data_IF_819830806587
#
_entry.id   IF_819830806587
#
_cell.length_a   1.000
_cell.length_b   1.000
_cell.length_c   1.000
_cell.angle_alpha   90.00
_cell.angle_beta   90.00
_cell.angle_gamma   90.00
#
_symmetry.space_group_name_H-M   'P 1'
#
loop_
_entity.id
_entity.type
_entity.pdbx_description
1 polymer ?
#
# COMPACT_ATOMS: atom_id res chain seq x y z
N UNK A 1 -29.95 -1.26 -61.46
CA UNK A 1 -30.04 -0.45 -62.00
C UNK A 1 -28.29 0.22 -61.22
N UNK A 2 -27.91 1.02 -62.48
CA UNK A 2 -26.71 1.41 -62.44
C UNK A 2 -27.07 2.82 -62.38
N UNK A 3 -26.54 3.85 -61.36
CA UNK A 3 -26.32 5.37 -61.84
C UNK A 3 -25.35 5.64 -60.73
N UNK A 4 -24.73 6.62 -61.27
CA UNK A 4 -23.77 7.02 -61.94
C UNK A 4 -22.14 7.22 -61.36
N UNK A 5 -21.34 7.32 -61.89
CA UNK A 5 -20.38 8.20 -62.11
C UNK A 5 -19.83 8.67 -63.08
N UNK A 6 -19.11 10.31 -62.65
CA UNK A 6 -18.85 11.33 -63.87
C UNK A 6 -19.29 12.60 -64.14
N UNK A 7 -18.72 13.88 -63.89
CA UNK A 7 -17.60 14.40 -64.97
C UNK A 7 -16.88 15.38 -64.23
N UNK A 8 -16.16 15.21 -64.33
CA UNK A 8 -15.02 16.46 -65.30
C UNK A 8 -14.47 17.85 -65.02
N UNK A 9 -13.32 18.31 -64.68
CA UNK A 9 -11.79 18.65 -65.25
C UNK A 9 -11.98 20.06 -65.43
N UNK A 10 -10.68 20.46 -66.00
CA UNK A 10 -9.82 21.98 -66.13
C UNK A 10 -9.55 23.02 -64.96
N UNK A 11 -7.75 22.91 -65.28
CA UNK A 11 -7.00 22.98 -65.89
C UNK A 11 -6.06 23.59 -65.30
N UNK A 12 -4.57 22.97 -65.35
CA UNK A 12 -3.61 23.97 -64.92
C UNK A 12 -2.76 24.82 -66.34
N UNK A 13 -2.46 26.16 -65.45
CA UNK A 13 -0.74 26.52 -66.03
C UNK A 13 -0.58 27.81 -65.50
N UNK A 14 0.49 27.99 -65.68
CA UNK A 14 1.33 27.92 -64.64
C UNK A 14 1.44 30.20 -64.49
N UNK A 15 1.61 30.57 -63.14
CA UNK A 15 2.29 31.89 -63.36
C UNK A 15 4.20 32.07 -62.37
N UNK A 16 4.82 32.34 -63.21
CA UNK A 16 6.06 33.14 -62.77
C UNK A 16 6.14 33.30 -60.81
N UNK A 17 7.46 32.75 -60.92
CA UNK A 17 8.72 33.66 -59.83
C UNK A 17 9.15 34.63 -59.94
N UNK A 18 9.10 35.20 -58.72
CA UNK A 18 10.63 35.92 -58.35
C UNK A 18 10.11 36.63 -56.71
N UNK A 19 10.92 36.74 -56.03
CA UNK A 19 12.41 36.07 -55.45
C UNK A 19 12.34 36.35 -53.73
N UNK A 20 12.45 35.52 -53.07
CA UNK A 20 12.51 35.40 -51.21
C UNK A 20 14.01 36.40 -51.05
N UNK A 21 13.66 36.69 -50.02
CA UNK A 21 14.69 38.02 -48.94
C UNK A 21 15.07 36.73 -47.88
N UNK A 22 16.38 37.07 -48.00
CA UNK A 22 17.15 35.85 -46.87
C UNK A 22 16.22 35.80 -45.43
N UNK A 23 15.95 34.42 -44.74
CA UNK A 23 16.05 34.49 -43.62
C UNK A 23 17.58 33.54 -43.38
N UNK A 24 18.34 34.25 -42.28
CA UNK A 24 19.40 34.06 -41.57
C UNK A 24 19.22 32.51 -41.00
N UNK A 25 20.31 31.97 -41.77
CA UNK A 25 20.44 30.28 -41.07
C UNK A 25 21.13 30.50 -40.07
N UNK A 26 20.32 30.71 -38.96
CA UNK A 26 20.97 29.77 -37.46
C UNK A 26 21.45 28.58 -37.75
N UNK A 27 22.09 27.83 -38.31
CA UNK A 27 23.04 26.58 -38.22
C UNK A 27 22.88 26.05 -36.33
N UNK A 28 22.11 25.58 -36.00
CA UNK A 28 22.44 24.53 -34.60
C UNK A 28 22.58 23.70 -34.94
N UNK A 29 24.07 22.98 -34.50
CA UNK A 29 24.76 21.71 -34.53
C UNK A 29 23.59 20.94 -33.72
N UNK A 30 23.16 20.07 -34.87
CA UNK A 30 22.17 19.12 -34.00
C UNK A 30 23.61 17.49 -33.80
N UNK A 31 23.77 17.93 -32.01
CA UNK A 31 24.77 16.29 -31.38
C UNK A 31 23.54 15.41 -31.54
N UNK A 32 23.85 14.35 -32.54
CA UNK A 32 23.17 12.77 -32.73
C UNK A 32 23.88 12.16 -31.55
N UNK A 33 22.80 12.26 -30.06
CA UNK A 33 22.80 11.20 -29.06
C UNK A 33 22.42 9.78 -29.45
N UNK A 34 23.38 8.84 -29.83
CA UNK A 34 22.69 7.59 -29.52
C UNK A 34 22.11 7.24 -28.89
N UNK A 35 20.75 6.50 -30.01
CA UNK A 35 19.27 5.84 -29.33
C UNK A 35 19.89 4.75 -28.75
N UNK A 36 19.78 4.85 -27.48
CA UNK A 36 19.64 3.35 -26.75
C UNK A 36 18.76 2.87 -26.76
N UNK A 37 18.72 1.78 -26.91
CA UNK A 37 17.41 1.38 -27.00
C UNK A 37 16.93 0.30 -26.07
N UNK A 38 15.69 0.67 -25.55
CA UNK A 38 15.52 0.15 -24.04
C UNK A 38 15.62 -1.43 -23.93
N UNK A 39 16.03 -1.99 -23.33
CA UNK A 39 16.24 -3.20 -22.77
C UNK A 39 15.59 -3.48 -22.05
N UNK A 40 14.19 -4.30 -22.69
CA UNK A 40 13.36 -5.09 -21.95
C UNK A 40 13.73 -5.69 -20.93
N UNK A 41 14.24 -5.47 -19.35
CA UNK A 41 14.03 -6.19 -17.88
C UNK A 41 12.93 -7.61 -18.17
N UNK A 42 13.56 -8.63 -18.97
CA UNK A 42 12.81 -9.89 -18.22
C UNK A 42 12.39 -9.96 -17.20
N UNK A 43 11.23 -10.79 -16.42
CA UNK A 43 10.28 -10.47 -15.52
C UNK A 43 11.47 -11.55 -14.38
N UNK A 44 11.69 -11.06 -13.49
CA UNK A 44 12.71 -11.71 -12.51
C UNK A 44 12.64 -13.30 -12.49
N UNK A 45 13.13 -14.15 -12.90
CA UNK A 45 12.89 -15.67 -12.63
C UNK A 45 13.31 -15.85 -11.23
N UNK A 46 12.11 -16.55 -10.81
CA UNK A 46 11.89 -17.20 -9.77
C UNK A 46 13.37 -17.57 -8.92
N UNK A 47 14.46 -18.28 -9.24
CA UNK A 47 15.89 -18.41 -8.73
C UNK A 47 16.62 -16.67 -8.25
N UNK A 48 16.44 -15.96 -9.52
CA UNK A 48 17.23 -14.82 -9.19
C UNK A 48 16.46 -14.00 -7.76
N UNK A 49 14.94 -14.06 -7.56
CA UNK A 49 14.39 -13.97 -6.30
C UNK A 49 14.90 -14.29 -5.33
N UNK A 50 15.44 -15.71 -5.32
CA UNK A 50 15.98 -16.54 -4.08
C UNK A 50 17.51 -15.94 -3.72
N UNK A 51 17.74 -16.12 -4.80
CA UNK A 51 19.36 -15.69 -4.85
C UNK A 51 19.42 -14.07 -4.80
N UNK A 52 18.88 -13.06 -4.36
CA UNK A 52 19.05 -11.79 -4.20
C UNK A 52 19.59 -11.29 -2.79
N UNK A 53 19.10 -12.39 -1.73
CA UNK A 53 18.94 -12.58 -0.36
C UNK A 53 18.09 -11.25 0.18
N UNK A 54 16.98 -11.42 -0.40
CA UNK A 54 15.93 -10.82 0.36
C UNK A 54 15.05 -11.52 1.37
N UNK A 55 14.84 -12.96 0.94
CA UNK A 55 15.35 -13.87 1.55
C UNK A 55 16.25 -14.18 2.33
N UNK A 56 16.29 -14.00 3.82
CA UNK A 56 17.39 -14.43 4.38
C UNK A 56 17.57 -15.86 4.99
N UNK A 57 18.46 -16.43 5.21
CA UNK A 57 18.34 -17.68 5.41
C UNK A 57 18.16 -17.83 7.02
N UNK A 58 17.26 -17.71 7.97
CA UNK A 58 16.97 -18.27 8.94
C UNK A 58 17.29 -19.21 9.47
N UNK A 59 17.63 -19.62 10.67
CA UNK A 59 17.95 -20.86 11.98
C UNK A 59 16.41 -21.30 11.47
N UNK A 60 16.41 -22.38 10.63
CA UNK A 60 15.62 -23.42 10.25
C UNK A 60 15.61 -24.26 11.24
N UNK A 61 14.62 -24.64 12.08
CA UNK A 61 14.46 -25.76 12.73
C UNK A 61 14.96 -27.08 12.29
N UNK A 62 16.00 -27.28 12.34
CA UNK A 62 16.32 -28.69 12.09
C UNK A 62 15.95 -29.94 12.09
N UNK A 63 14.59 -30.10 11.33
CA UNK A 63 13.83 -31.29 11.31
C UNK A 63 13.92 -31.66 10.20
N UNK A 64 14.01 -33.51 10.60
CA UNK A 64 14.00 -35.01 9.21
C UNK A 64 12.97 -35.94 9.09
N UNK A 65 11.55 -35.55 10.16
CA UNK A 65 10.06 -35.73 9.86
C UNK A 65 9.60 -34.87 10.13
N UNK A 66 8.28 -34.24 9.84
CA UNK A 66 7.58 -33.12 9.89
C UNK A 66 6.00 -33.58 9.90
N UNK A 67 5.18 -33.49 10.63
CA UNK A 67 3.93 -34.02 10.78
C UNK A 67 2.81 -32.78 10.22
N UNK A 68 1.78 -33.30 9.30
CA UNK A 68 1.33 -32.46 8.59
C UNK A 68 -0.37 -31.95 8.99
N UNK A 69 -0.51 -32.07 9.93
CA UNK A 69 -2.14 -31.84 10.09
C UNK A 69 -3.20 -31.13 9.18
N UNK A 70 -4.08 -31.98 8.57
CA UNK A 70 -4.79 -31.69 7.48
C UNK A 70 -6.22 -31.03 7.87
N UNK A 71 -6.99 -30.18 7.45
CA UNK A 71 -8.47 -29.77 7.56
C UNK A 71 -9.63 -30.18 8.61
N UNK A 72 -9.20 -31.49 8.16
CA UNK A 72 -10.49 -32.72 9.03
C UNK A 72 -11.39 -32.65 7.90
N UNK A 73 -12.99 -32.98 8.12
CA UNK A 73 -13.85 -33.15 7.47
C UNK A 73 -14.54 -31.50 6.55
N UNK A 74 -14.87 -32.12 5.29
CA UNK A 74 -15.57 -30.67 4.35
C UNK A 74 -16.45 -30.09 5.12
N UNK A 75 -16.20 -29.16 5.93
CA UNK A 75 -16.90 -28.20 5.95
C UNK A 75 -17.15 -26.95 5.10
N UNK A 76 -18.52 -26.25 5.20
CA UNK A 76 -18.79 -25.40 3.77
C UNK A 76 -17.53 -24.15 3.96
N UNK A 77 -17.27 -23.72 3.24
CA UNK A 77 -16.03 -22.91 3.30
C UNK A 77 -14.37 -22.98 3.33
N UNK A 78 -14.21 -23.99 3.72
CA UNK A 78 -12.83 -24.44 4.74
C UNK A 78 -12.43 -25.81 3.41
N UNK A 79 -12.92 -26.34 2.87
CA UNK A 79 -12.35 -27.54 2.13
C UNK A 79 -11.27 -27.15 0.80
N UNK A 80 -11.09 -26.33 0.12
CA UNK A 80 -10.29 -26.10 -0.99
C UNK A 80 -8.67 -25.50 -0.73
N UNK A 81 -9.00 -24.65 0.05
CA UNK A 81 -7.96 -23.67 0.44
C UNK A 81 -6.82 -24.39 1.08
N UNK A 82 -7.55 -25.56 1.94
CA UNK A 82 -6.59 -26.05 2.81
C UNK A 82 -5.64 -26.85 2.22
N UNK A 83 -7.12 -27.78 0.71
CA UNK A 83 -6.15 -28.84 0.68
C UNK A 83 -5.17 -28.45 -0.48
N UNK A 84 -5.14 -27.20 -1.02
CA UNK A 84 -4.17 -26.61 -1.46
C UNK A 84 -2.83 -26.23 -1.36
N UNK A 85 -3.09 -25.54 0.08
CA UNK A 85 -2.14 -24.96 0.65
C UNK A 85 -0.99 -25.84 1.42
N UNK A 86 -1.95 -27.00 2.14
CA UNK A 86 -1.47 -28.12 2.78
C UNK A 86 -0.57 -29.09 1.33
N UNK A 87 -1.05 -28.88 -0.01
CA UNK A 87 0.00 -29.98 -0.63
C UNK A 87 0.99 -29.18 -1.27
N UNK A 88 1.14 -27.72 -1.03
CA UNK A 88 2.07 -27.05 -1.35
C UNK A 88 3.00 -27.45 0.23
N UNK A 89 2.48 -26.92 1.03
CA UNK A 89 3.31 -27.72 1.88
C UNK A 89 3.77 -28.97 2.19
N UNK A 90 3.15 -30.24 1.37
CA UNK A 90 4.04 -31.37 1.33
C UNK A 90 5.32 -31.58 0.20
N UNK A 91 4.55 -30.87 -0.79
CA UNK A 91 5.96 -30.51 -2.10
C UNK A 91 6.90 -29.82 -1.33
N UNK A 92 6.86 -28.67 -0.96
CA UNK A 92 8.19 -27.78 0.10
C UNK A 92 8.91 -28.81 0.61
N UNK A 93 8.09 -30.07 1.52
CA UNK A 93 9.01 -30.91 2.56
C UNK A 93 9.60 -31.64 1.37
N UNK A 94 8.99 -32.10 0.67
CA UNK A 94 9.61 -33.27 -0.28
C UNK A 94 11.17 -32.58 -1.29
N UNK A 95 10.59 -31.40 -1.74
CA UNK A 95 11.60 -30.57 -2.22
C UNK A 95 12.92 -30.26 -1.06
N UNK A 96 12.96 -30.36 0.00
CA UNK A 96 13.59 -29.71 0.97
C UNK A 96 14.52 -31.11 1.47
N UNK A 97 13.87 -32.20 1.07
CA UNK A 97 14.31 -33.27 1.36
C UNK A 97 13.84 -34.25 2.98
N UNK A 98 12.52 -33.61 3.16
CA UNK A 98 11.98 -33.26 4.51
C UNK A 98 11.13 -34.58 4.85
N UNK A 99 11.42 -35.69 5.63
CA UNK A 99 9.99 -36.66 5.52
C UNK A 99 8.74 -36.35 5.97
N UNK A 100 7.51 -36.49 5.05
CA UNK A 100 6.57 -35.95 5.48
C UNK A 100 5.23 -36.90 5.87
N UNK A 101 4.60 -37.12 7.32
CA UNK A 101 3.56 -37.19 7.42
C UNK A 101 2.29 -36.66 7.28
N UNK A 102 1.31 -37.17 6.80
CA UNK A 102 -0.47 -36.57 6.91
C UNK A 102 -1.06 -37.30 7.60
N UNK A 103 -1.50 -36.57 8.32
CA UNK A 103 -2.93 -37.03 9.29
C UNK A 103 -4.16 -36.01 8.70
N UNK A 104 -5.05 -36.55 7.64
CA UNK A 104 -6.50 -36.19 7.17
C UNK A 104 -7.43 -37.04 7.10
N UNK A 105 -8.46 -36.65 7.64
CA UNK A 105 -9.88 -37.68 7.77
C UNK A 105 -10.73 -38.01 6.50
N UNK A 106 -10.28 -36.34 5.80
CA UNK A 106 -10.96 -36.43 4.14
C UNK A 106 -9.95 -36.74 3.18
N UNK A 107 -10.55 -38.35 2.79
CA UNK A 107 -10.20 -38.73 1.43
C UNK A 107 -10.12 -38.42 -0.19
N UNK A 108 -10.91 -37.81 0.10
CA UNK A 108 -11.26 -37.08 -1.50
C UNK A 108 -10.46 -35.34 -1.54
N UNK A 109 -9.36 -35.34 -1.00
CA UNK A 109 -8.44 -34.52 -1.31
C UNK A 109 -6.89 -34.45 -2.11
N UNK A 110 -6.55 -33.25 -2.91
CA UNK A 110 -4.98 -33.91 -3.40
C UNK A 110 -4.21 -34.08 -2.40
N UNK A 111 -4.19 -33.06 -1.03
CA UNK A 111 -3.61 -33.30 -0.16
C UNK A 111 -3.02 -34.92 0.41
N UNK A 112 -4.30 -35.89 0.52
CA UNK A 112 -4.03 -37.00 0.68
C UNK A 112 -3.47 -37.96 -0.49
N UNK A 113 -3.14 -37.61 -1.58
CA UNK A 113 -2.25 -38.42 -2.75
C UNK A 113 -0.78 -38.71 -2.09
N UNK A 114 -1.13 -40.03 -2.22
CA UNK A 114 0.30 -40.77 -1.60
C UNK A 114 1.60 -40.48 -3.01
N UNK A 115 1.61 -39.54 -3.75
CA UNK A 115 2.33 -39.10 -4.23
C UNK A 115 3.35 -38.17 -3.28
N UNK A 116 2.51 -37.40 -2.89
CA UNK A 116 2.89 -35.73 -2.32
C UNK A 116 3.56 -36.30 -0.92
N UNK A 117 2.92 -36.92 -0.24
CA UNK A 117 3.17 -37.22 1.08
C UNK A 117 3.90 -38.44 1.07
N UNK A 118 4.94 -38.97 2.28
CA UNK A 118 5.48 -39.83 2.50
C UNK A 118 4.22 -40.93 3.30
N UNK A 119 3.36 -40.87 4.29
CA UNK A 119 3.10 -41.59 5.15
C UNK A 119 1.52 -40.92 5.23
N UNK A 120 0.70 -41.38 4.90
CA UNK A 120 -0.82 -40.79 4.60
C UNK A 120 -1.80 -41.39 6.26
N UNK A 121 -2.18 -40.73 7.20
CA UNK A 121 -3.11 -41.08 8.08
C UNK A 121 -4.64 -40.77 7.78
N UNK A 122 -5.28 -41.74 7.60
CA UNK A 122 -6.85 -41.24 7.46
C UNK A 122 -7.55 -41.23 8.61
N UNK A 123 -6.65 -40.82 10.05
CA UNK A 123 -7.52 -40.34 11.40
C UNK A 123 -7.79 -39.00 11.55
N UNK A 124 -9.34 -39.45 12.59
CA UNK A 124 -9.84 -37.63 13.23
C UNK A 124 -8.84 -37.06 13.67
N UNK A 125 -8.51 -35.53 13.46
CA UNK A 125 -8.20 -34.89 13.60
C UNK A 125 -8.28 -34.12 15.60
N UNK A 126 -8.41 -35.46 16.37
CA UNK A 126 -8.17 -35.51 17.36
C UNK A 126 -7.07 -35.44 18.20
N UNK A 127 -6.58 -34.84 19.65
CA UNK A 127 -5.61 -35.05 20.40
C UNK A 127 -5.28 -36.74 20.71
N UNK A 128 -6.19 -37.56 20.97
CA UNK A 128 -5.55 -38.90 21.06
C UNK A 128 -5.16 -39.58 19.65
N UNK A 129 -5.66 -39.74 18.41
CA UNK A 129 -5.03 -40.51 17.50
C UNK A 129 -3.78 -39.38 16.42
N UNK A 130 -3.67 -37.82 16.95
CA UNK A 130 -2.40 -37.30 16.79
C UNK A 130 -1.29 -37.96 17.52
N UNK A 131 -1.76 -37.89 19.18
CA UNK A 131 -0.51 -38.68 20.00
C UNK A 131 -0.26 -40.21 19.36
N UNK A 132 -1.11 -40.77 19.19
CA UNK A 132 -1.02 -42.13 18.97
C UNK A 132 0.01 -42.08 17.63
N UNK A 133 -0.31 -41.14 16.16
CA UNK A 133 0.78 -41.33 15.22
C UNK A 133 2.36 -40.96 15.89
N UNK A 134 2.16 -39.49 16.55
CA UNK A 134 3.42 -38.89 17.26
C UNK A 134 4.22 -40.32 17.92
N UNK A 135 3.83 -40.95 18.80
CA UNK A 135 4.34 -42.21 19.01
C UNK A 135 4.58 -42.97 18.24
N UNK A 136 3.69 -43.34 17.15
CA UNK A 136 4.01 -44.62 16.17
C UNK A 136 5.41 -43.63 14.91
N UNK A 137 5.52 -42.36 14.55
CA UNK A 137 6.25 -42.09 13.73
C UNK A 137 7.43 -41.23 14.14
N UNK A 138 7.27 -40.88 15.34
CA UNK A 138 8.31 -39.73 16.32
C UNK A 138 8.76 -38.30 15.18
N UNK A 139 8.17 -37.68 14.74
CA UNK A 139 8.73 -36.73 13.99
C UNK A 139 9.32 -35.56 14.97
N UNK A 140 10.18 -34.89 14.40
CA UNK A 140 10.50 -33.58 14.65
C UNK A 140 9.52 -32.40 15.51
N UNK A 141 8.74 -32.41 13.77
CA UNK A 141 8.00 -30.66 13.74
C UNK A 141 6.80 -31.43 13.51
N UNK A 142 5.87 -30.33 13.85
CA UNK A 142 4.33 -30.74 13.71
C UNK A 142 3.74 -28.96 12.49
N UNK A 143 3.47 -29.59 11.66
CA UNK A 143 3.01 -27.97 10.91
C UNK A 143 0.91 -28.03 11.10
N UNK A 144 0.84 -27.15 11.84
CA UNK A 144 -0.56 -27.09 12.19
C UNK A 144 -1.61 -25.83 11.38
N UNK A 145 -0.56 -25.25 10.38
CA UNK A 145 -0.95 -23.67 9.89
C UNK A 145 -2.03 -23.97 8.76
N UNK A 146 -1.73 -25.43 7.76
CA UNK A 146 -2.28 -26.24 6.72
C UNK A 146 -3.60 -26.60 6.72
N UNK A 147 -3.47 -26.73 8.33
CA UNK A 147 -5.39 -27.53 8.35
C UNK A 147 -6.29 -26.39 8.80
N UNK A 148 -6.03 -25.62 8.66
CA UNK A 148 -7.20 -24.30 9.17
C UNK A 148 -7.45 -24.33 10.80
N UNK A 149 -8.27 -23.74 11.02
CA UNK A 149 -9.22 -23.41 12.49
C UNK A 149 -9.21 -25.42 13.24
N UNK A 150 -9.43 -26.36 12.35
CA UNK A 150 -9.31 -27.33 12.91
C UNK A 150 -8.05 -27.91 13.83
N UNK A 151 -6.77 -27.69 12.66
CA UNK A 151 -5.30 -28.01 12.92
C UNK A 151 -5.17 -27.12 14.24
N UNK A 152 -5.42 -25.94 14.26
CA UNK A 152 -4.85 -24.68 15.09
C UNK A 152 -5.95 -25.12 16.53
N UNK A 153 -7.09 -25.40 16.76
CA UNK A 153 -7.97 -26.02 17.63
C UNK A 153 -7.01 -26.98 18.10
N UNK A 154 -6.89 -28.03 17.56
CA UNK A 154 -6.03 -29.10 18.13
C UNK A 154 -4.85 -28.65 18.99
N UNK A 155 -4.00 -27.98 17.90
CA UNK A 155 -2.74 -27.63 19.01
C UNK A 155 -2.72 -26.99 20.12
N UNK A 156 -3.79 -26.30 20.17
CA UNK A 156 -4.33 -25.31 21.44
C UNK A 156 -4.62 -26.39 22.39
N UNK A 157 -5.48 -27.59 22.37
CA UNK A 157 -5.68 -28.39 22.89
C UNK A 157 -4.68 -29.50 23.42
N UNK A 158 -3.50 -30.07 22.77
CA UNK A 158 -2.35 -31.14 22.88
C UNK A 158 -1.95 -29.83 23.82
N UNK A 159 -0.97 -28.70 23.67
CA UNK A 159 -0.35 -27.91 24.17
C UNK A 159 -0.80 -27.41 25.78
N UNK A 160 -1.99 -27.42 25.82
CA UNK A 160 -2.80 -27.55 27.30
C UNK A 160 -2.53 -28.52 27.86
N UNK A 161 -2.42 -29.72 26.90
CA UNK A 161 -2.38 -31.39 27.85
C UNK A 161 -0.92 -31.47 28.30
N UNK A 162 0.33 -30.24 27.97
CA UNK A 162 1.63 -30.60 27.56
C UNK A 162 2.03 -32.06 26.45
N UNK A 163 1.25 -31.88 25.57
CA UNK A 163 1.50 -33.33 25.07
C UNK A 163 3.08 -32.77 23.67
N UNK A 164 2.94 -31.98 23.87
CA UNK A 164 4.05 -31.60 22.49
C UNK A 164 5.44 -31.67 23.43
N UNK A 165 5.92 -31.40 24.50
CA UNK A 165 7.09 -31.45 26.06
C UNK A 165 6.70 -32.73 25.93
N UNK A 166 6.10 -33.38 26.14
CA UNK A 166 5.84 -34.98 26.64
C UNK A 166 6.43 -35.83 25.37
N UNK A 167 6.29 -35.61 23.95
CA UNK A 167 6.37 -36.38 22.54
C UNK A 167 7.76 -35.20 22.39
N UNK A 168 8.48 -34.36 22.37
CA UNK A 168 9.55 -33.51 22.40
C UNK A 168 9.16 -33.11 20.98
N UNK A 169 8.25 -32.68 20.62
CA UNK A 169 7.52 -32.45 18.67
C UNK A 169 7.61 -30.61 18.86
N UNK A 170 8.44 -30.39 17.73
CA UNK A 170 8.28 -28.46 17.96
C UNK A 170 7.32 -27.89 17.31
N UNK A 171 6.72 -27.49 17.41
CA UNK A 171 6.13 -26.24 16.16
C UNK A 171 6.54 -25.26 16.29
N UNK A 172 7.31 -24.78 14.90
CA UNK A 172 7.61 -23.45 14.59
C UNK A 172 6.49 -22.43 14.88
N UNK A 173 6.66 -21.58 15.65
CA UNK A 173 5.48 -20.68 16.10
C UNK A 173 6.44 -19.48 16.72
N UNK A 174 7.60 -19.54 16.53
CA UNK A 174 8.34 -18.23 17.34
C UNK A 174 8.27 -17.39 16.07
N UNK A 175 6.44 -17.09 15.68
CA UNK A 175 6.32 -15.83 15.18
C UNK A 175 5.34 -14.50 14.99
N UNK A 176 5.71 -13.83 15.77
CA UNK A 176 5.14 -12.48 16.43
C UNK A 176 4.41 -11.54 15.67
N UNK A 177 3.15 -12.60 15.16
CA UNK A 177 2.19 -12.31 14.81
C UNK A 177 0.65 -11.93 15.31
N UNK A 178 0.70 -10.83 16.06
CA UNK A 178 -0.32 -10.50 16.91
C UNK A 178 -1.27 -9.89 16.40
N UNK A 179 -2.48 -9.98 17.58
CA UNK A 179 -3.79 -8.90 17.57
C UNK A 179 -3.70 -8.33 19.56
N UNK A 180 -5.04 -7.87 19.47
CA UNK A 180 -5.28 -7.53 20.40
C UNK A 180 -6.50 -7.70 21.34
N UNK A 181 -6.81 -8.05 22.33
CA UNK A 181 -8.33 -8.71 22.93
C UNK A 181 -8.46 -7.84 24.04
N UNK A 182 -9.81 -7.42 24.59
CA UNK A 182 -9.96 -7.68 25.54
C UNK A 182 -10.75 -8.84 26.28
N UNK A 183 -10.91 -9.64 25.72
CA UNK A 183 -11.22 -11.26 25.91
C UNK A 183 -10.42 -11.92 26.31
N UNK A 184 -9.20 -11.82 27.10
CA UNK A 184 -7.99 -12.34 27.54
C UNK A 184 -7.63 -11.99 29.32
N UNK A 185 -6.58 -12.96 29.98
CA UNK A 185 -6.01 -12.69 31.42
C UNK A 185 -4.84 -12.33 31.21
N UNK A 186 -3.97 -12.90 29.94
CA UNK A 186 -2.80 -12.26 29.60
C UNK A 186 -2.12 -11.97 28.56
N UNK A 187 -1.01 -11.43 28.36
CA UNK A 187 -0.24 -11.57 27.38
C UNK A 187 0.28 -12.75 26.92
N UNK A 188 0.72 -13.45 24.76
CA UNK A 188 1.20 -13.92 24.98
C UNK A 188 2.87 -14.12 24.61
N UNK A 189 3.42 -12.66 24.39
CA UNK A 189 4.68 -12.30 24.38
C UNK A 189 5.17 -11.24 25.61
N UNK A 190 6.52 -10.69 25.23
CA UNK A 190 6.88 -9.92 26.63
C UNK A 190 7.64 -8.36 25.69
N UNK A 191 7.83 -7.63 26.15
CA UNK A 191 7.59 -5.83 26.07
C UNK A 191 8.55 -5.50 26.12
N UNK A 192 10.11 -6.53 25.85
CA UNK A 192 11.30 -5.90 26.78
C UNK A 192 12.15 -5.18 25.19
N UNK A 193 11.20 -5.63 24.13
CA UNK A 193 11.89 -4.62 22.53
C UNK A 193 11.91 -3.12 22.43
N UNK A 194 11.30 -2.45 22.72
CA UNK A 194 11.13 -1.37 22.91
C UNK A 194 11.12 -0.83 21.49
N UNK A 195 10.20 -1.62 20.78
CA UNK A 195 10.37 -1.45 19.36
C UNK A 195 10.23 -0.14 18.85
N UNK A 196 10.39 0.62 17.57
CA UNK A 196 9.70 1.57 16.86
C UNK A 196 8.77 1.02 15.87
N UNK A 197 7.85 1.92 16.11
CA UNK A 197 6.20 1.59 15.02
C UNK A 197 6.36 1.90 14.14
N UNK A 198 5.94 1.18 13.06
CA UNK A 198 5.58 1.64 11.50
C UNK A 198 4.27 1.72 11.89
N UNK A 199 3.43 3.01 11.31
CA UNK A 199 2.36 2.77 10.83
C UNK A 199 1.99 2.10 9.12
N UNK A 200 1.22 1.40 9.11
CA UNK A 200 1.46 0.92 7.50
C UNK A 200 0.14 1.74 6.87
N UNK A 201 -0.63 1.37 5.94
CA UNK A 201 -1.60 2.53 5.00
C UNK A 201 -3.16 2.18 5.16
N UNK A 202 -3.21 1.20 6.05
CA UNK A 202 -4.94 0.79 5.66
C UNK A 202 -4.85 0.49 4.38
N UNK A 203 -6.67 0.02 4.65
CA UNK A 203 -6.93 -0.80 3.17
C UNK A 203 -6.84 0.28 1.89
N UNK A 204 -6.50 -0.40 0.66
CA UNK A 204 -6.54 0.42 -0.69
C UNK A 204 -7.76 0.94 -0.99
N UNK A 205 -7.82 2.36 -1.61
CA UNK A 205 -8.73 3.17 -1.84
C UNK A 205 -8.50 3.62 -3.10
N UNK A 206 -9.05 4.51 -4.10
CA UNK A 206 -8.83 5.59 -4.74
C UNK A 206 -7.38 6.79 -4.00
N UNK A 207 -6.19 6.90 -4.65
CA UNK A 207 -5.54 7.64 -4.06
C UNK A 207 -4.65 7.35 -3.03
N UNK A 208 -4.87 5.76 -2.68
CA UNK A 208 -3.72 5.27 -1.81
C UNK A 208 -3.83 3.66 -1.69
N UNK A 209 -2.54 3.55 -2.41
CA UNK A 209 -2.52 2.19 -3.04
C UNK A 209 -1.25 1.41 -2.22
N UNK A 210 -0.68 0.31 -3.37
CA UNK A 210 0.44 -0.57 -2.97
C UNK A 210 1.80 0.59 -2.85
N UNK A 211 2.18 1.86 -3.10
CA UNK A 211 2.94 2.83 -3.29
C UNK A 211 3.51 3.28 -1.34
N UNK A 212 2.34 3.21 -0.66
CA UNK A 212 2.12 3.45 0.82
C UNK A 212 2.66 1.77 1.76
N UNK A 213 2.49 1.10 0.86
CA UNK A 213 2.76 -0.66 1.74
C UNK A 213 4.53 -0.49 1.30
N UNK A 214 4.56 0.10 0.03
CA UNK A 214 6.10 -0.34 -0.82
C UNK A 214 7.20 0.94 0.56
N UNK A 215 6.50 1.73 0.87
CA UNK A 215 7.24 2.74 1.75
C UNK A 215 7.19 2.21 3.49
N UNK A 216 5.98 1.69 3.69
CA UNK A 216 6.12 0.78 4.95
C UNK A 216 7.13 0.06 5.16
N UNK A 217 6.94 -0.97 4.08
CA UNK A 217 7.91 -1.98 4.05
C UNK A 217 9.47 -1.31 4.05
N UNK A 218 9.96 -0.62 3.02
CA UNK A 218 11.30 0.01 2.90
C UNK A 218 11.82 0.52 4.26
N UNK A 219 10.99 1.52 5.27
CA UNK A 219 11.47 2.10 6.61
C UNK A 219 11.49 0.67 7.34
N UNK A 220 10.36 -0.15 6.99
CA UNK A 220 11.28 -1.48 8.58
C UNK A 220 12.16 -2.15 8.30
N UNK A 221 12.62 -2.38 7.39
CA UNK A 221 13.36 -2.87 6.61
C UNK A 221 15.02 -2.11 6.83
N UNK A 222 14.86 -0.92 6.20
CA UNK A 222 15.86 -0.04 6.89
C UNK A 222 16.85 0.43 8.39
N UNK A 223 15.11 0.39 9.19
CA UNK A 223 15.43 0.38 10.36
C UNK A 223 16.42 -1.58 10.87
N UNK A 224 15.57 -2.20 10.59
CA UNK A 224 16.10 -3.31 10.90
C UNK A 224 17.51 -3.88 10.29
N UNK A 225 18.27 -3.29 9.33
CA UNK A 225 19.35 -2.89 9.06
C UNK A 225 20.33 -2.22 10.13
N UNK A 226 19.64 -0.82 10.68
CA UNK A 226 20.09 -0.24 11.55
C UNK A 226 20.05 -0.61 12.87
N UNK A 227 19.68 -2.20 12.85
CA UNK A 227 19.90 -2.83 14.47
C UNK A 227 19.00 -2.41 15.69
N UNK A 228 17.83 -1.58 15.05
CA UNK A 228 16.16 -1.57 15.42
C UNK A 228 15.43 -2.24 15.40
N UNK A 229 14.82 -2.72 16.78
CA UNK A 229 13.78 -3.31 16.66
C UNK A 229 12.93 -2.74 16.04
N UNK A 230 11.79 -3.53 15.39
CA UNK A 230 10.62 -2.87 14.23
C UNK A 230 9.01 -3.89 14.73
N UNK A 231 8.80 -2.81 14.98
CA UNK A 231 6.74 -3.03 15.06
C UNK A 231 5.94 -2.69 13.97
N UNK A 232 5.44 -3.70 13.19
CA UNK A 232 4.55 -3.09 12.36
C UNK A 232 2.68 -2.99 12.35
N UNK A 233 2.28 -1.74 12.57
CA UNK A 233 0.88 -1.76 12.95
C UNK A 233 0.16 -1.40 11.52
N UNK A 234 -0.89 -2.84 10.59
CA UNK A 234 -1.62 -2.45 9.77
C UNK A 234 -2.67 -3.61 9.88
N UNK A 235 -3.72 -3.36 9.27
CA UNK A 235 -4.59 -4.31 8.59
C UNK A 235 -5.19 -4.42 7.31
N UNK A 236 -4.71 -4.40 6.49
CA UNK A 236 -4.81 -4.75 4.99
C UNK A 236 -4.17 -6.34 4.63
N UNK A 237 -4.69 -7.12 4.98
CA UNK A 237 -4.35 -8.39 4.47
C UNK A 237 -3.71 -8.68 2.48
N UNK A 238 -4.21 -7.49 2.17
CA UNK A 238 -3.71 -7.36 0.51
C UNK A 238 -2.04 -7.08 0.83
N UNK A 239 -1.51 -6.83 2.15
CA UNK A 239 0.23 -6.04 2.13
C UNK A 239 1.07 -7.17 2.32
N UNK A 240 2.18 -6.69 2.05
CA UNK A 240 3.21 -7.18 2.03
C UNK A 240 4.04 -6.72 3.23
N UNK A 241 3.85 -5.63 3.71
CA UNK A 241 3.87 -5.26 4.73
C UNK A 241 3.09 -5.94 6.42
N UNK A 242 2.24 -6.50 6.03
CA UNK A 242 1.33 -7.39 7.15
C UNK A 242 1.83 -8.83 6.87
N UNK A 243 3.31 -8.96 5.89
CA UNK A 243 3.96 -10.59 6.26
C UNK A 243 4.49 -10.06 7.86
N UNK A 244 4.58 -11.64 8.64
CA UNK A 244 4.82 -11.95 9.87
C UNK A 244 6.68 -11.56 9.60
N UNK A 245 6.97 -12.09 8.44
CA UNK A 245 8.62 -11.73 8.44
C UNK A 245 9.26 -10.72 7.93
N UNK A 246 8.51 -9.79 7.78
CA UNK A 246 8.64 -8.33 7.41
C UNK A 246 9.04 -7.24 8.48
N UNK A 247 8.59 -7.57 9.62
CA UNK A 247 8.90 -7.02 11.08
C UNK A 247 8.78 -7.54 12.32
N UNK A 248 10.14 -7.42 13.26
CA UNK A 248 10.44 -8.13 14.40
C UNK A 248 9.04 -8.71 15.04
N UNK A 249 7.65 -7.95 14.87
CA UNK A 249 6.68 -7.94 15.69
C UNK A 249 5.33 -7.47 14.59
N UNK A 250 4.28 -7.90 14.64
CA UNK A 250 3.49 -7.48 13.63
C UNK A 250 2.36 -7.30 14.16
N UNK A 251 1.85 -6.41 14.53
CA UNK A 251 0.16 -6.12 14.99
C UNK A 251 -1.04 -6.07 14.00
N UNK A 252 -1.80 -7.03 13.68
CA UNK A 252 -2.77 -7.01 12.68
C UNK A 252 -3.99 -6.29 13.23
N UNK A 253 -3.90 -5.00 13.48
CA UNK A 253 -4.79 -4.09 13.87
C UNK A 253 -5.10 -2.74 13.45
N UNK A 254 -6.60 -2.03 14.44
CA UNK A 254 -6.85 -0.55 13.23
C UNK A 254 -5.99 0.37 13.76
N UNK A 255 -5.63 1.31 12.40
CA UNK A 255 -4.84 2.36 13.00
C UNK A 255 -5.48 3.54 13.32
N UNK A 256 -6.66 3.42 14.37
CA UNK A 256 -7.09 4.33 15.42
C UNK A 256 -6.14 4.90 15.94
N UNK A 257 -6.28 6.23 16.63
CA UNK A 257 -5.52 6.90 18.04
C UNK A 257 -5.37 5.62 18.76
N UNK A 258 -6.28 5.36 19.32
CA UNK A 258 -6.70 4.21 20.84
C UNK A 258 -5.76 3.28 20.33
N UNK A 259 -6.26 2.50 19.65
CA UNK A 259 -5.66 1.28 19.23
C UNK A 259 -3.83 1.26 19.14
N UNK A 260 -3.34 2.47 18.46
CA UNK A 260 -2.15 2.45 18.09
C UNK A 260 -1.73 2.95 19.49
N UNK A 261 -1.87 3.68 20.72
CA UNK A 261 -1.53 4.10 21.65
C UNK A 261 -1.75 3.14 22.64
N UNK A 262 -2.42 2.35 22.30
CA UNK A 262 -2.66 0.79 23.44
C UNK A 262 -1.17 0.18 23.26
N UNK A 263 -0.76 0.15 21.82
CA UNK A 263 0.39 -1.11 21.47
C UNK A 263 1.57 0.15 21.82
N UNK A 264 1.13 1.08 21.40
CA UNK A 264 2.32 2.45 21.75
C UNK A 264 2.82 2.39 23.42
N UNK A 265 2.10 1.98 24.09
CA UNK A 265 2.28 1.87 25.65
C UNK A 265 2.70 0.44 25.93
N UNK A 266 1.84 -0.53 25.57
CA UNK A 266 2.10 -1.82 26.21
C UNK A 266 3.22 -2.08 25.69
N UNK A 267 3.82 -2.08 24.16
CA UNK A 267 5.76 -2.19 24.12
C UNK A 267 6.43 -1.19 24.45
N UNK A 268 6.08 -0.35 24.87
CA UNK A 268 7.15 0.57 25.35
C UNK A 268 7.95 1.46 24.47
N UNK A 269 6.97 1.67 23.17
CA UNK A 269 7.68 1.98 21.79
C UNK A 269 8.81 3.06 22.02
N UNK A 270 9.84 2.89 21.36
CA UNK A 270 10.67 3.97 21.57
C UNK A 270 10.50 5.12 20.77
N UNK A 271 9.79 4.60 19.55
CA UNK A 271 9.23 5.96 18.89
C UNK A 271 8.36 5.45 17.83
N UNK A 272 7.09 6.15 17.06
CA UNK A 272 6.33 6.06 16.06
C UNK A 272 6.46 6.63 14.71
N UNK A 273 6.75 5.93 13.54
CA UNK A 273 6.77 6.66 12.39
C UNK A 273 5.18 6.64 11.50
N UNK A 274 5.08 8.01 10.67
CA UNK A 274 3.53 7.96 10.79
C UNK A 274 3.92 8.69 8.99
N UNK A 275 4.98 9.16 8.73
CA UNK A 275 5.05 9.64 7.55
C UNK A 275 5.48 8.46 6.00
N UNK A 276 5.01 7.35 6.47
CA UNK A 276 5.15 6.37 5.58
C UNK A 276 3.59 5.33 4.96
N UNK A 277 2.90 5.35 5.67
CA UNK A 277 1.44 4.75 5.71
C UNK A 277 0.48 5.76 4.95
N UNK A 278 0.75 7.17 4.41
CA UNK A 278 0.25 8.11 3.86
C UNK A 278 -0.82 8.38 4.99
N UNK A 279 -2.50 9.21 4.69
CA UNK A 279 -3.07 9.79 5.23
C UNK A 279 -3.56 9.57 6.87
N UNK A 280 -3.55 8.43 6.52
CA UNK A 280 -4.22 7.77 7.75
C UNK A 280 -3.31 7.52 9.46
N UNK A 281 -2.38 7.57 9.16
CA UNK A 281 -1.52 7.71 10.28
C UNK A 281 -0.85 9.21 10.45
N UNK A 282 -0.67 10.07 9.49
CA UNK A 282 -1.00 11.46 9.79
C UNK A 282 -1.82 11.87 10.31
N UNK A 283 -2.80 11.80 9.63
CA UNK A 283 -4.41 12.30 10.66
C UNK A 283 -4.29 12.42 12.18
N UNK A 284 -3.31 11.56 12.66
CA UNK A 284 -3.53 10.66 14.31
C UNK A 284 -2.04 11.37 14.79
N UNK A 285 -1.09 11.91 13.94
CA UNK A 285 0.17 11.97 14.30
C UNK A 285 0.30 13.08 15.46
N UNK A 286 -0.43 14.49 15.19
CA UNK A 286 -0.50 15.38 16.19
C UNK A 286 -1.38 14.87 17.64
N UNK A 287 -1.82 14.12 17.59
CA UNK A 287 -2.96 13.69 18.43
C UNK A 287 -2.19 12.43 19.04
N UNK A 288 -1.33 11.88 18.11
CA UNK A 288 -0.42 11.27 19.14
C UNK A 288 0.75 11.83 19.94
N UNK A 289 1.25 12.66 19.63
CA UNK A 289 2.31 13.43 20.02
C UNK A 289 2.08 14.21 21.03
N UNK A 290 0.52 14.81 21.18
CA UNK A 290 0.56 16.34 22.21
C UNK A 290 -0.48 15.70 23.21
N UNK A 291 -1.70 14.74 22.92
CA UNK A 291 -2.28 13.92 23.78
C UNK A 291 -1.95 12.36 24.45
N UNK A 292 -1.44 11.81 23.71
CA UNK A 292 -0.45 10.60 23.83
C UNK A 292 0.76 10.70 24.66
N UNK A 293 1.62 11.96 24.23
CA UNK A 293 2.57 12.07 24.68
C UNK A 293 3.88 11.16 23.59
N UNK A 294 3.32 10.15 22.94
CA UNK A 294 4.45 9.03 21.76
C UNK A 294 5.26 10.16 20.94
N UNK A 295 6.47 9.52 20.65
CA UNK A 295 7.67 10.30 20.38
C UNK A 295 7.40 9.54 18.27
N UNK A 296 6.71 10.89 18.21
CA UNK A 296 7.02 10.96 16.56
C UNK A 296 8.24 11.12 16.11
N UNK A 297 8.53 10.48 15.25
CA UNK A 297 9.60 10.10 14.55
C UNK A 297 9.89 10.94 13.20
N UNK A 298 10.93 11.95 12.81
CA UNK A 298 10.78 12.80 11.66
C UNK A 298 10.21 13.79 11.76
N UNK A 299 9.37 14.95 11.07
CA UNK A 299 9.05 15.83 10.64
C UNK A 299 8.09 16.00 12.13
N UNK A 300 8.55 17.29 12.87
CA UNK A 300 7.19 17.72 14.31
C UNK A 300 5.73 18.09 13.32
N UNK A 301 4.99 16.89 13.74
CA UNK A 301 3.32 16.63 13.59
C UNK A 301 2.92 18.06 13.89
N UNK A 302 3.48 19.12 14.81
CA UNK A 302 3.43 20.50 14.10
C UNK A 302 3.35 20.88 12.99
N UNK A 303 4.56 20.52 12.06
CA UNK A 303 5.03 21.17 11.11
C UNK A 303 3.97 20.30 10.08
N UNK A 304 4.04 19.51 10.04
CA UNK A 304 3.04 18.36 9.38
C UNK A 304 1.61 19.15 9.20
N UNK A 305 1.11 19.66 10.38
CA UNK A 305 -0.71 20.23 10.77
C UNK A 305 -0.16 21.73 9.84
N UNK A 306 1.05 22.79 10.20
CA UNK A 306 1.08 23.80 9.26
C UNK A 306 1.04 23.29 7.95
N UNK A 307 1.67 22.33 7.04
CA UNK A 307 1.72 22.70 5.86
C UNK A 307 0.37 21.53 5.15
N UNK A 308 -0.42 21.20 6.36
CA UNK A 308 -1.93 20.17 5.51
C UNK A 308 -3.04 21.41 5.44
N UNK A 309 -2.85 22.39 6.47
CA UNK A 309 -3.50 23.40 6.55
C UNK A 309 -3.31 24.76 5.62
N UNK A 310 -4.08 24.80 4.95
CA UNK A 310 -4.19 25.82 3.34
C UNK A 310 -3.56 27.10 4.35
N UNK A 311 -4.44 27.80 5.50
CA UNK A 311 -4.21 29.29 5.74
C UNK A 311 -2.72 28.87 5.84
N UNK A 312 -2.32 28.59 7.27
CA UNK A 312 -1.06 28.13 7.63
C UNK A 312 -0.09 28.33 6.24
N UNK A 313 -0.02 27.37 6.01
CA UNK A 313 0.78 26.85 4.46
C UNK A 313 1.13 28.08 3.73
N UNK A 314 -0.15 28.91 3.08
CA UNK A 314 -0.37 29.99 2.39
C UNK A 314 0.61 31.97 3.16
N UNK A 315 0.75 30.89 4.34
CA UNK A 315 1.11 32.49 4.98
C UNK A 315 2.87 32.08 4.84
N UNK A 316 2.72 30.84 4.99
CA UNK A 316 4.98 30.44 5.16
C UNK A 316 5.06 30.76 3.80
N UNK A 317 4.70 30.72 2.58
CA UNK A 317 4.97 31.12 1.16
C UNK A 317 5.00 32.43 0.95
N UNK A 318 4.16 32.70 1.92
CA UNK A 318 4.12 34.65 1.46
C UNK A 318 5.58 35.35 2.24
N UNK A 319 5.10 34.57 3.16
CA UNK A 319 7.31 35.23 4.27
C UNK A 319 8.18 34.73 3.60
N UNK A 320 8.12 33.48 2.45
CA UNK A 320 9.61 33.51 2.07
C UNK A 320 9.52 33.82 0.88
N UNK A 321 8.47 34.78 0.02
CA UNK A 321 8.87 35.09 -1.37
C UNK A 321 8.23 33.93 -1.92
N UNK A 322 7.63 32.86 -1.77
CA UNK A 322 7.37 31.72 -2.99
C UNK A 322 5.83 32.19 -3.39
N UNK A 323 5.27 32.46 -4.93
CA UNK A 323 4.56 32.88 -5.62
C UNK A 323 3.37 31.61 -5.60
N UNK A 324 2.16 31.42 -4.69
CA UNK A 324 1.18 30.79 -5.37
C UNK A 324 -0.43 31.82 -6.25
N UNK A 325 -0.97 30.98 -6.51
CA UNK A 325 -2.02 31.24 -7.13
C UNK A 325 -3.28 32.30 -6.05
N UNK A 326 -3.69 33.23 -6.36
CA UNK A 326 -4.75 33.78 -5.85
C UNK A 326 -5.71 32.79 -5.35
N UNK A 327 -5.98 32.87 -3.97
CA UNK A 327 -7.32 32.27 -3.68
C UNK A 327 -7.91 32.59 -1.98
N UNK A 328 -9.12 32.50 -2.13
CA UNK A 328 -9.66 32.40 -0.99
C UNK A 328 -10.80 31.13 0.10
N UNK A 329 -11.04 31.77 1.24
CA UNK A 329 -12.00 30.68 1.48
C UNK A 329 -13.52 31.74 1.81
N UNK A 330 -13.97 31.06 1.64
CA UNK A 330 -15.85 32.16 1.34
C UNK A 330 -16.68 31.15 2.10
N UNK A 331 -17.57 31.87 2.69
CA UNK A 331 -18.67 31.51 3.37
C UNK A 331 -20.34 31.94 2.70
N UNK A 332 -19.76 32.57 1.64
CA UNK A 332 -20.68 32.98 0.76
C UNK A 332 -20.94 33.24 -0.79
N UNK A 333 -22.46 32.81 -1.04
CA UNK A 333 -22.07 32.97 -3.12
C UNK A 333 -22.01 34.24 -3.07
N UNK A 334 -22.24 35.57 -2.99
CA UNK A 334 -21.94 36.58 -3.12
C UNK A 334 -20.09 36.82 -2.96
N UNK A 335 -19.79 36.70 -1.83
CA UNK A 335 -18.31 36.78 -1.79
C UNK A 335 -17.07 35.74 -2.87
N UNK A 336 -18.16 34.63 -3.21
CA UNK A 336 -17.24 34.50 -4.01
C UNK A 336 -17.53 34.50 -5.58
N UNK A 337 -18.46 35.17 -6.10
CA UNK A 337 -18.75 35.50 -7.02
C UNK A 337 -17.94 37.03 -7.30
N UNK A 338 -17.79 38.16 -6.38
CA UNK A 338 -16.89 39.03 -6.25
C UNK A 338 -15.55 38.44 -6.11
N UNK A 339 -15.05 38.03 -5.67
CA UNK A 339 -13.66 36.98 -5.69
C UNK A 339 -13.15 36.51 -7.08
N UNK A 340 -14.29 36.04 -7.55
CA UNK A 340 -13.55 35.01 -8.87
C UNK A 340 -13.83 36.27 -10.07
N UNK A 341 -14.68 37.26 -10.35
CA UNK A 341 -14.62 38.37 -11.15
C UNK A 341 -13.43 39.29 -10.64
N UNK A 342 -12.95 38.97 -9.48
CA UNK A 342 -11.42 40.38 -9.38
C UNK A 342 -10.12 39.23 -9.49
N UNK A 343 -10.20 37.55 -9.54
CA UNK A 343 -9.25 37.11 -10.31
C UNK A 343 -9.29 36.66 -11.71
N UNK A 344 -10.21 36.78 -12.24
CA UNK A 344 -10.95 36.59 -13.33
C UNK A 344 -10.78 34.82 -13.94
N UNK A 345 -11.88 34.78 -14.49
CA UNK A 345 -11.96 33.21 -14.99
C UNK A 345 -11.03 32.73 -16.02
N UNK A 346 -10.34 31.14 -16.06
CA UNK A 346 -11.41 30.32 -14.94
C UNK A 346 -10.67 30.03 -13.67
N UNK A 347 -11.41 29.64 -12.98
CA UNK A 347 -11.39 29.77 -11.53
C UNK A 347 -11.77 28.05 -10.81
N UNK A 348 -11.42 27.67 -9.72
CA UNK A 348 -11.12 26.11 -9.17
C UNK A 348 -11.75 26.15 -8.41
N UNK A 349 -13.05 25.13 -7.91
CA UNK A 349 -13.88 25.17 -6.94
C UNK A 349 -13.51 24.47 -5.96
N UNK A 350 -13.21 24.18 -4.91
CA UNK A 350 -13.07 22.86 -3.79
C UNK A 350 -14.11 22.95 -2.87
N UNK A 351 -14.87 22.21 -2.69
CA UNK A 351 -15.76 22.34 -1.46
C UNK A 351 -15.30 21.52 -0.61
N UNK A 352 -15.03 22.42 0.67
CA UNK A 352 -14.67 21.78 1.91
C UNK A 352 -14.77 20.24 2.27
N UNK A 353 -15.85 19.92 2.23
CA UNK A 353 -16.04 18.32 2.56
C UNK A 353 -15.78 17.64 2.45
N UNK A 354 -15.11 18.12 0.64
CA UNK A 354 -14.52 16.18 0.17
C UNK A 354 -12.84 16.18 0.46
N UNK A 355 -12.51 15.66 0.93
CA UNK A 355 -11.36 15.62 1.00
C UNK A 355 -9.94 14.56 -0.06
N UNK A 356 -10.39 14.15 -0.86
CA UNK A 356 -10.05 13.56 -1.96
C UNK A 356 -10.36 14.35 -3.89
N UNK A 357 -10.25 15.61 -3.44
CA UNK A 357 -10.63 16.36 -4.94
C UNK A 357 -11.67 15.74 -5.55
N UNK A 358 -12.25 14.58 -5.37
CA UNK A 358 -13.72 13.96 -5.56
C UNK A 358 -14.58 15.32 -6.33
N UNK A 359 -14.51 16.33 -5.89
CA UNK A 359 -15.63 17.07 -6.05
C UNK A 359 -14.52 18.59 -6.23
N UNK A 360 -13.56 18.43 -7.00
CA UNK A 360 -13.13 19.79 -7.72
C UNK A 360 -13.38 19.91 -9.19
N UNK A 361 -13.90 20.84 -9.72
CA UNK A 361 -14.31 21.72 -10.58
C UNK A 361 -13.94 22.74 -11.04
N UNK A 362 -13.37 22.72 -12.71
CA UNK A 362 -12.83 24.29 -12.98
C UNK A 362 -13.98 24.88 -13.58
N UNK A 363 -14.14 26.28 -13.42
CA UNK A 363 -15.52 27.18 -13.95
C UNK A 363 -15.06 28.08 -14.64
N UNK A 364 -15.74 27.78 -15.77
CA UNK A 364 -15.17 29.16 -16.65
C UNK A 364 -16.26 30.39 -17.23
N UNK A 365 -17.31 30.79 -16.51
CA UNK A 365 -18.04 31.39 -16.48
C UNK A 365 -18.77 31.50 -14.91
N UNK A 366 -19.16 32.90 -15.17
CA UNK A 366 -20.11 33.77 -13.74
C UNK A 366 -21.15 32.55 -13.57
N UNK A 367 -21.87 31.87 -14.88
CA UNK A 367 -23.45 31.38 -14.85
C UNK A 367 -22.89 29.79 -14.41
N UNK A 368 -21.96 29.47 -14.95
CA UNK A 368 -21.30 28.03 -14.24
C UNK A 368 -21.16 27.87 -12.58
N UNK A 369 -20.58 29.28 -12.21
CA UNK A 369 -19.80 29.00 -10.67
C UNK A 369 -21.37 29.36 -10.08
N UNK A 370 -21.96 29.89 -10.50
CA UNK A 370 -23.48 30.01 -9.43
C UNK A 370 -24.44 28.69 -9.61
N UNK A 371 -24.30 27.98 -10.68
CA UNK A 371 -25.11 27.13 -10.98
C UNK A 371 -24.05 25.75 -9.83
N UNK A 372 -22.99 25.72 -9.82
CA UNK A 372 -22.44 25.03 -8.75
C UNK A 372 -22.11 25.40 -7.56
N UNK A 373 -22.30 26.65 -6.92
CA UNK A 373 -22.20 26.97 -5.68
C UNK A 373 -24.24 26.95 -5.17
N UNK A 374 -24.76 27.02 -5.64
CA UNK A 374 -26.36 26.74 -5.02
C UNK A 374 -26.18 24.90 -5.15
N UNK A 375 -25.78 24.57 -5.99
CA UNK A 375 -25.72 22.62 -5.81
C UNK A 375 -24.91 22.13 -4.49
N UNK A 376 -23.70 22.98 -4.50
CA UNK A 376 -23.09 22.75 -3.29
C UNK A 376 -23.78 23.22 -2.28
N UNK A 377 -24.36 24.16 -1.89
CA UNK A 377 -25.15 24.86 -0.90
C UNK A 377 -26.23 24.22 -0.47
N UNK A 378 -27.07 23.52 -1.43
CA UNK A 378 -28.13 22.98 -1.03
C UNK A 378 -27.40 21.35 -0.79
N UNK A 379 -26.51 20.91 -0.50
CA UNK A 379 -25.69 19.22 -0.17
C UNK A 379 -25.17 19.99 1.14
N UNK A 380 -24.65 21.06 1.35
CA UNK A 380 -24.08 21.45 2.39
C UNK A 380 -24.28 22.94 3.02
N UNK A 381 -25.27 23.33 3.64
CA UNK A 381 -25.06 24.50 4.41
C UNK A 381 -24.03 25.27 4.61
N UNK A 382 -23.03 24.81 5.94
CA UNK A 382 -22.60 25.17 6.52
C UNK A 382 -20.72 24.91 6.79
N UNK A 383 -20.94 24.56 5.13
CA UNK A 383 -19.61 24.04 4.46
C UNK A 383 -19.10 25.34 3.66
N UNK A 384 -17.31 25.92 4.01
CA UNK A 384 -16.94 27.10 3.00
C UNK A 384 -16.40 26.85 2.00
N UNK A 385 -16.49 27.15 0.88
CA UNK A 385 -15.93 27.00 -0.48
C UNK A 385 -14.42 27.83 -0.29
N UNK A 386 -13.85 26.92 -1.26
CA UNK A 386 -12.40 27.39 -1.32
C UNK A 386 -12.14 27.72 -3.30
N UNK A 387 -12.15 28.68 -3.38
CA UNK A 387 -12.09 29.73 -4.86
C UNK A 387 -10.13 29.51 -4.78
N UNK A 388 -9.71 29.07 -6.35
CA UNK A 388 -8.50 29.68 -6.69
C UNK A 388 -8.25 29.84 -7.69
N UNK A 389 -7.52 30.86 -8.19
CA UNK A 389 -7.26 31.07 -9.64
C UNK A 389 -6.93 29.96 -10.29
N UNK A 390 -7.43 29.52 -11.31
CA UNK A 390 -7.28 28.49 -12.38
C UNK A 390 -6.06 28.88 -13.44
N UNK A 391 -4.60 28.38 -13.24
CA UNK A 391 -3.82 28.68 -14.72
C UNK A 391 -3.88 28.16 -15.84
N UNK A 392 -4.33 28.49 -17.12
CA UNK A 392 -4.32 27.53 -17.84
C UNK A 392 -3.29 27.39 -18.93
N UNK A 393 -2.74 26.55 -19.39
CA UNK A 393 -1.93 25.75 -20.47
C UNK A 393 -0.52 25.38 -19.01
N UNK A 394 -0.58 25.57 -18.44
CA UNK A 394 0.72 25.00 -17.28
C UNK A 394 0.68 23.93 -17.00
N UNK A 395 2.08 24.00 -16.61
CA UNK A 395 2.90 22.54 -16.66
C UNK A 395 2.78 22.05 -15.65
N UNK A 396 2.56 20.77 -14.85
CA UNK A 396 2.58 20.31 -13.55
C UNK A 396 3.71 19.98 -13.47
N UNK A 397 4.51 20.20 -12.12
CA UNK A 397 5.66 19.62 -11.71
C UNK A 397 5.65 19.28 -10.36
N UNK A 398 6.39 17.79 -10.14
CA UNK A 398 6.41 17.00 -8.17
C UNK A 398 7.47 17.14 -8.33
N UNK A 399 7.34 17.65 -7.18
CA UNK A 399 9.20 17.62 -6.24
C UNK A 399 8.82 16.89 -5.66
N UNK A 400 9.64 15.50 -4.92
CA UNK A 400 9.64 14.34 -4.53
C UNK A 400 11.04 14.80 -3.40
N UNK A 401 10.93 15.23 -2.21
CA UNK A 401 12.15 15.02 -1.55
C UNK A 401 12.77 14.75 -0.10
N UNK A 402 13.72 14.15 0.86
CA UNK A 402 14.21 14.24 1.35
C UNK A 402 15.02 14.95 2.38
N UNK A 403 14.59 15.71 3.51
CA UNK A 403 15.01 16.58 4.36
C UNK A 403 15.44 16.61 5.45
N UNK A 404 17.16 16.38 5.90
CA UNK A 404 17.10 16.40 7.35
C UNK A 404 17.83 17.63 7.78
N UNK A 405 17.34 17.82 9.08
CA UNK A 405 17.43 19.52 9.86
C UNK A 405 17.46 20.49 8.82
N UNK A 406 16.08 20.73 8.46
CA UNK A 406 15.67 21.59 6.88
C UNK A 406 16.64 21.72 5.86
N UNK A 407 17.40 20.77 5.81
CA UNK A 407 18.57 20.79 4.44
C UNK A 407 17.41 19.75 3.99
N UNK A 408 17.50 19.95 2.31
CA UNK A 408 17.46 19.16 1.30
C UNK A 408 18.65 18.33 1.25
N UNK A 409 18.29 16.55 1.56
CA UNK A 409 19.63 16.09 1.17
C UNK A 409 19.49 15.13 -0.45
N UNK A 410 18.32 15.00 -0.45
CA UNK A 410 17.89 13.84 -2.11
C UNK A 410 16.45 14.71 -2.61
N UNK A 411 16.48 14.81 -4.02
CA UNK A 411 15.31 15.36 -4.59
C UNK A 411 15.26 14.69 -6.01
N UNK A 412 13.68 14.33 -6.27
CA UNK A 412 13.47 14.04 -7.64
C UNK A 412 12.51 14.67 -7.96
N UNK A 413 12.48 15.53 -9.12
CA UNK A 413 11.82 16.00 -10.18
C UNK A 413 11.05 15.79 -11.17
N UNK A 414 9.78 15.77 -10.87
CA UNK A 414 8.79 14.85 -11.69
C UNK A 414 8.22 15.84 -12.82
N UNK A 415 7.81 15.95 -14.25
CA UNK A 415 7.04 16.58 -14.93
C UNK A 415 5.60 15.93 -15.73
N UNK A 416 4.55 16.26 -15.36
CA UNK A 416 3.42 15.42 -15.51
C UNK A 416 3.05 15.77 -17.13
N UNK A 417 2.89 14.58 -17.84
CA UNK A 417 2.10 14.51 -19.39
C UNK A 417 1.27 15.61 -19.48
N UNK A 418 0.79 15.46 -18.76
CA UNK A 418 -0.80 16.48 -19.04
C UNK A 418 -0.49 18.14 -18.21
N UNK A 419 -1.17 18.57 -18.99
CA UNK A 419 -1.37 19.89 -18.27
C UNK A 419 -1.94 20.21 -16.80
N UNK A 420 -1.91 21.04 -15.89
CA UNK A 420 -2.17 21.20 -14.34
C UNK A 420 -3.75 21.34 -14.53
N UNK A 421 -4.21 20.56 -13.72
CA UNK A 421 -6.21 20.56 -13.37
C UNK A 421 -6.31 19.35 -14.48
N UNK A 422 -5.44 18.22 -14.65
CA UNK A 422 -6.54 17.06 -14.97
C UNK A 422 -5.78 16.22 -13.37
N UNK A 423 -6.66 15.76 -12.31
CA UNK A 423 -6.31 15.34 -11.41
C UNK A 423 -5.41 14.27 -11.66
N UNK A 424 -4.08 14.14 -10.75
CA UNK A 424 -3.14 13.67 -10.14
C UNK A 424 -3.43 12.40 -10.48
N UNK A 425 -4.34 11.89 -9.70
CA UNK A 425 -5.03 10.56 -9.08
C UNK A 425 -6.04 10.08 -10.05
N UNK A 426 -6.38 10.81 -11.29
CA UNK A 426 -7.82 10.56 -11.88
C UNK A 426 -7.74 9.12 -13.02
N UNK A 427 -6.41 8.73 -12.49
CA UNK A 427 -6.54 7.74 -14.18
C UNK A 427 -7.44 6.70 -14.05
N UNK A 428 -8.82 6.69 -13.39
CA UNK A 428 -9.72 5.69 -13.27
C UNK A 428 -11.42 6.01 -13.63
N UNK A 429 -11.78 7.09 -14.29
CA UNK A 429 -12.74 7.31 -14.94
C UNK A 429 -12.94 7.19 -16.37
N UNK A 430 -13.50 6.09 -16.74
CA UNK A 430 -13.81 5.55 -17.86
C UNK A 430 -13.20 6.54 -19.31
N UNK A 431 -12.81 5.09 -20.33
CA UNK A 431 -12.26 5.46 -21.29
C UNK A 431 -11.66 4.17 -22.34
N UNK A 432 -12.37 4.14 -23.28
CA UNK A 432 -12.23 2.97 -24.25
C UNK A 432 -10.53 2.66 -24.95
N UNK A 433 -9.76 2.80 -23.94
CA UNK A 433 -8.41 2.82 -24.74
C UNK A 433 -7.32 2.35 -24.35
N UNK A 434 -5.98 1.52 -24.84
CA UNK A 434 -5.74 0.58 -24.34
C UNK A 434 -4.75 1.09 -23.15
N UNK A 435 -4.84 0.18 -22.16
CA UNK A 435 -4.36 0.80 -20.70
C UNK A 435 -2.70 0.07 -20.60
N UNK A 436 -1.73 1.02 -20.32
CA UNK A 436 -0.35 0.93 -19.83
C UNK A 436 -0.50 0.88 -18.52
N UNK A 437 0.84 0.45 -17.77
CA UNK A 437 1.00 0.09 -16.26
C UNK A 437 1.41 0.83 -15.70
N UNK A 438 1.12 0.80 -13.98
CA UNK A 438 1.02 1.78 -13.08
C UNK A 438 2.64 2.06 -13.10
N UNK A 439 2.66 3.58 -12.18
CA UNK A 439 3.84 4.02 -12.38
C UNK A 439 3.90 4.55 -10.91
N UNK A 440 4.98 4.37 -10.03
CA UNK A 440 4.94 4.49 -8.66
C UNK A 440 4.70 6.48 -8.10
N UNK A 441 3.98 6.30 -7.47
CA UNK A 441 4.55 7.70 -6.21
C UNK A 441 5.52 7.50 -5.39
#
# INVERSE_FOLDING_TARGET
MAQALTAASKSFTPAQSQPAQARLNQKRLFQSAAVRLNVSQQAPNPKAYLESGVIKPKELVDVKKVLVIGSGGLAIGQAGEFDYSGSQALKALKEAGVASVLINPNIATIQTNHSLADEVYYLPVTPEYVSYVIEKEKPDGIFLSFGGQTALNLGVQMQRLGLFEKYGVKFPADTNYLYTTYNASSHDVTFEDKGTIILGSGVYRIGSSVEFDWCAVSATQALREMGNKTIMINYNPETYSTDFDTADKLYFEELSYERVMDIYELESASGVVVSVGGQLPQNIALRLQETGGANVLGTDPKDIDKAEDRQKFSEILDSIGVDQPAWKELTSVAEAEAFATEVGYPVLVRPSYVLSGAAMTVIRSQEDLKDKLEAASNVSPDHPVVITKFIEGAQEIDVDGVASDGKLILHAVSEHVEQAGVHSVGWKKGGSGPKPTAWLH
#
